data_IF_995109158675
#
_entry.id   IF_995109158675
#
_cell.length_a   1.000
_cell.length_b   1.000
_cell.length_c   1.000
_cell.angle_alpha   90.00
_cell.angle_beta   90.00
_cell.angle_gamma   90.00
#
_symmetry.space_group_name_H-M   'P 1'
#
loop_
_entity.id
_entity.type
_entity.pdbx_description
1 polymer ?
#
# COMPACT_ATOMS: atom_id res chain seq x y z
N UNK A 1 -5.65 -0.29 23.69
CA UNK A 1 -5.26 0.07 22.09
C UNK A 1 -7.20 1.39 21.67
N UNK A 2 -6.66 2.66 21.55
CA UNK A 2 -7.60 3.26 20.89
C UNK A 2 -7.45 3.63 19.71
N UNK A 3 -8.67 3.86 18.54
CA UNK A 3 -8.71 4.02 17.32
C UNK A 3 -7.77 4.79 16.86
N UNK A 4 -6.80 5.98 17.96
CA UNK A 4 -5.81 6.92 17.32
C UNK A 4 -4.57 6.45 17.39
N UNK A 5 -4.59 4.84 17.98
CA UNK A 5 -3.24 4.04 17.90
C UNK A 5 -3.09 3.24 17.13
N UNK A 6 -3.85 3.15 16.05
CA UNK A 6 -3.99 2.50 15.22
C UNK A 6 -4.02 2.83 13.89
N UNK A 7 -3.13 2.51 12.72
CA UNK A 7 -2.93 2.90 11.22
C UNK A 7 -2.51 1.87 10.45
N UNK A 8 -3.61 1.89 9.90
CA UNK A 8 -3.77 1.29 8.47
C UNK A 8 -3.01 1.57 7.15
N UNK A 9 -3.03 0.23 6.38
CA UNK A 9 -2.08 0.75 4.88
C UNK A 9 -2.35 2.31 4.30
N UNK A 10 -4.15 2.41 4.39
CA UNK A 10 -4.89 3.34 3.69
C UNK A 10 -5.21 4.70 4.02
N UNK A 11 -4.81 4.70 5.39
CA UNK A 11 -5.28 5.64 6.49
C UNK A 11 -4.01 7.25 5.99
N UNK A 12 -2.87 7.37 5.57
CA UNK A 12 -2.59 8.41 4.95
C UNK A 12 -3.19 8.97 3.92
N UNK A 13 -4.55 8.21 3.39
CA UNK A 13 -5.15 9.09 2.35
C UNK A 13 -6.32 10.00 3.13
N UNK A 14 -6.63 9.89 4.19
CA UNK A 14 -7.35 11.38 5.20
C UNK A 14 -6.35 12.60 4.50
N UNK A 15 -5.05 12.48 4.52
CA UNK A 15 -4.17 13.90 3.57
C UNK A 15 -4.69 14.30 2.45
N UNK A 16 -5.15 13.58 1.15
CA UNK A 16 -5.24 13.20 0.22
C UNK A 16 -6.19 13.93 -0.62
N UNK A 17 -6.53 15.22 0.22
CA UNK A 17 -8.19 15.81 0.18
C UNK A 17 -8.67 16.44 -1.19
N UNK A 18 -7.43 16.22 -2.43
CA UNK A 18 -7.20 16.69 -3.82
C UNK A 18 -8.64 15.62 -4.28
N UNK A 19 -8.42 14.15 -3.80
CA UNK A 19 -9.30 12.98 -4.50
C UNK A 19 -10.27 13.00 -3.78
N UNK A 20 -10.82 13.67 -2.41
CA UNK A 20 -12.09 13.14 -1.76
C UNK A 20 -13.23 13.61 -2.60
N UNK A 21 -13.11 14.79 -3.44
CA UNK A 21 -14.65 14.94 -4.13
C UNK A 21 -14.50 14.18 -5.34
N UNK A 22 -13.92 13.28 -5.49
CA UNK A 22 -13.98 12.66 -6.97
C UNK A 22 -14.56 11.82 -7.24
N UNK A 23 -15.04 11.17 -8.29
CA UNK A 23 -15.46 10.00 -8.54
C UNK A 23 -14.14 8.56 -8.63
N UNK A 24 -14.27 7.70 -7.51
CA UNK A 24 -13.26 6.94 -7.33
C UNK A 24 -13.66 5.48 -7.24
N UNK A 25 -12.95 4.65 -7.96
CA UNK A 25 -13.12 3.14 -8.23
C UNK A 25 -12.54 3.01 -7.36
N UNK A 26 -12.79 1.78 -6.41
CA UNK A 26 -12.23 1.43 -5.23
C UNK A 26 -11.91 -0.40 -5.26
N UNK A 27 -10.62 -0.80 -4.96
CA UNK A 27 -10.53 -2.24 -5.13
C UNK A 27 -9.63 -2.92 -3.70
N UNK A 28 -10.20 -3.93 -2.83
CA UNK A 28 -9.18 -3.96 -1.78
C UNK A 28 -10.69 -5.56 -1.30
N UNK A 29 -10.40 -5.47 0.51
CA UNK A 29 -11.35 -6.09 0.93
C UNK A 29 -11.36 -5.35 2.46
N UNK A 30 -12.72 -5.83 3.01
CA UNK A 30 -13.59 -5.23 3.52
C UNK A 30 -14.31 -4.49 3.58
N UNK A 31 -14.81 -3.53 4.30
CA UNK A 31 -15.88 -2.74 4.21
C UNK A 31 -15.70 -1.05 3.48
N UNK A 32 -15.45 -1.77 2.33
CA UNK A 32 -14.29 -0.69 1.01
C UNK A 32 -15.48 0.62 1.34
N UNK A 33 -16.46 0.27 1.04
CA UNK A 33 -17.39 1.97 0.91
C UNK A 33 -17.34 2.94 2.55
N UNK A 34 -17.57 2.07 3.39
CA UNK A 34 -17.13 2.72 4.62
C UNK A 34 -15.39 3.02 5.17
N UNK A 35 -14.78 2.35 4.60
CA UNK A 35 -13.29 2.75 4.77
C UNK A 35 -13.00 4.18 3.50
N UNK A 36 -13.39 4.37 2.85
CA UNK A 36 -13.56 5.46 1.59
C UNK A 36 -14.29 6.42 2.59
N UNK A 37 -15.56 6.67 2.93
CA UNK A 37 -16.26 7.25 3.08
C UNK A 37 -15.22 7.90 4.70
N UNK A 38 -14.83 7.18 5.41
CA UNK A 38 -14.41 7.38 6.86
C UNK A 38 -12.62 8.66 6.50
N UNK A 39 -12.23 7.92 5.43
CA UNK A 39 -11.00 8.62 4.90
C UNK A 39 -11.23 10.18 4.48
N UNK A 40 -12.71 10.47 3.57
CA UNK A 40 -13.36 11.33 3.49
C UNK A 40 -13.66 11.55 1.62
N UNK A 41 -13.68 10.13 1.41
CA UNK A 41 -13.99 10.29 -0.33
C UNK A 41 -16.07 10.21 -0.14
N UNK A 42 -16.27 11.25 -1.16
CA UNK A 42 -17.65 11.95 -1.16
C UNK A 42 -17.91 11.03 -2.55
N UNK A 43 -17.15 10.07 -3.19
CA UNK A 43 -17.89 9.40 -4.23
C UNK A 43 -17.66 8.28 -4.65
N UNK A 44 -17.12 6.95 -3.25
CA UNK A 44 -16.65 5.77 -3.67
C UNK A 44 -17.28 4.91 -4.39
N UNK A 45 -17.39 4.16 -5.71
CA UNK A 45 -17.71 2.86 -6.14
C UNK A 45 -16.69 1.76 -6.25
N UNK A 46 -17.48 0.94 -5.92
CA UNK A 46 -16.68 -0.51 -5.55
C UNK A 46 -16.34 -1.42 -6.95
N UNK A 47 -15.77 -2.16 -6.97
CA UNK A 47 -15.64 -3.01 -8.09
C UNK A 47 -17.05 -3.45 -8.53
N UNK A 48 -17.17 -3.81 -7.19
CA UNK A 48 -18.92 -5.19 -7.10
C UNK A 48 -19.80 -4.30 -7.74
N UNK A 49 -19.77 -2.88 -7.36
CA UNK A 49 -20.78 -2.11 -8.05
C UNK A 49 -20.59 -1.83 -9.22
N UNK A 50 -19.48 -2.00 -10.03
CA UNK A 50 -19.06 -1.71 -11.53
C UNK A 50 -19.83 -2.69 -11.99
N UNK A 51 -18.77 -3.51 -11.55
CA UNK A 51 -19.18 -5.32 -11.81
C UNK A 51 -21.16 -5.10 -12.31
N UNK A 52 -21.81 -5.16 -11.24
CA UNK A 52 -23.30 -5.38 -11.02
C UNK A 52 -23.96 -4.47 -12.10
N UNK A 53 -23.46 -2.99 -12.23
CA UNK A 53 -24.04 -1.52 -13.36
C UNK A 53 -23.91 -2.49 -14.79
N UNK A 54 -22.61 -3.33 -14.89
CA UNK A 54 -22.06 -3.21 -16.02
C UNK A 54 -21.52 -4.78 -15.94
N UNK A 55 -22.59 -5.76 -15.91
CA UNK A 55 -22.31 -7.10 -16.15
C UNK A 55 -21.72 -7.57 -17.31
N UNK A 56 -21.63 -7.07 -18.09
CA UNK A 56 -20.73 -7.13 -19.69
C UNK A 56 -18.99 -7.06 -19.54
N UNK A 57 -18.97 -6.15 -18.42
CA UNK A 57 -17.52 -5.92 -18.71
C UNK A 57 -16.48 -7.00 -17.78
N UNK A 58 -17.62 -8.31 -17.12
CA UNK A 58 -16.74 -9.21 -16.55
C UNK A 58 -17.46 -10.42 -16.72
N UNK A 59 -17.31 -10.80 -17.76
CA UNK A 59 -17.83 -12.24 -18.65
C UNK A 59 -17.00 -13.41 -18.55
N UNK A 60 -16.02 -13.26 -17.98
CA UNK A 60 -15.30 -14.13 -17.87
C UNK A 60 -15.68 -15.42 -17.24
N UNK A 61 -16.46 -15.30 -16.28
CA UNK A 61 -17.37 -16.45 -15.28
C UNK A 61 -18.70 -16.02 -16.38
N UNK A 62 -18.89 -17.34 -17.16
CA UNK A 62 -19.83 -17.50 -17.73
C UNK A 62 -21.48 -18.11 -17.41
N UNK A 63 -21.11 -18.20 -16.19
CA UNK A 63 -22.50 -18.45 -15.61
C UNK A 63 -23.06 -17.56 -14.78
N UNK A 64 -22.64 -16.20 -15.08
CA UNK A 64 -22.91 -14.87 -14.29
C UNK A 64 -23.32 -14.13 -15.21
N UNK A 65 -23.06 -14.42 -16.55
CA UNK A 65 -23.64 -13.63 -18.22
C UNK A 65 -24.65 -13.01 -18.07
N UNK A 66 -25.00 -12.05 -18.27
CA UNK A 66 -26.28 -10.93 -17.96
C UNK A 66 -27.33 -11.26 -18.93
N UNK A 67 -28.63 -11.31 -19.11
CA UNK A 67 -29.52 -11.10 -20.29
C UNK A 67 -29.73 -9.55 -20.72
N UNK A 68 -29.88 -8.91 -19.97
CA UNK A 68 -29.69 -7.19 -20.36
C UNK A 68 -28.63 -6.05 -20.21
N UNK A 69 -28.68 -5.08 -21.34
CA UNK A 69 -27.62 -4.16 -21.21
C UNK A 69 -28.09 -3.29 -20.77
N UNK A 70 -27.36 -2.40 -19.49
CA UNK A 70 -27.41 -1.84 -18.78
C UNK A 70 -26.26 -0.53 -19.31
N UNK A 71 -27.06 0.78 -19.71
CA UNK A 71 -25.56 1.81 -20.55
C UNK A 71 -25.43 3.29 -19.86
N UNK A 72 -25.46 3.27 -18.35
CA UNK A 72 -25.23 4.46 -17.37
C UNK A 72 -23.89 4.15 -16.77
N UNK A 73 -22.72 4.41 -17.54
CA UNK A 73 -21.34 4.10 -17.23
C UNK A 73 -21.19 5.50 -16.19
N UNK A 74 -20.37 4.74 -15.05
CA UNK A 74 -19.22 5.97 -14.37
C UNK A 74 -18.17 6.04 -15.18
N UNK A 75 -18.51 7.73 -14.88
CA UNK A 75 -16.91 8.40 -14.88
C UNK A 75 -15.80 8.29 -14.10
N UNK A 76 -15.13 7.72 -13.72
CA UNK A 76 -13.94 7.37 -12.86
C UNK A 76 -12.71 8.66 -13.09
N UNK A 77 -12.64 9.31 -12.13
CA UNK A 77 -11.49 10.54 -12.35
C UNK A 77 -10.05 9.68 -11.56
N UNK A 78 -10.09 8.85 -10.35
CA UNK A 78 -8.78 7.99 -9.83
C UNK A 78 -9.27 6.47 -9.65
N UNK A 79 -8.55 5.65 -9.19
CA UNK A 79 -8.29 4.50 -9.08
C UNK A 79 -7.98 4.33 -7.79
N UNK A 80 -8.23 3.85 -6.58
CA UNK A 80 -7.71 3.36 -5.37
C UNK A 80 -7.78 2.05 -5.05
N UNK A 81 -6.33 1.40 -4.62
CA UNK A 81 -6.01 0.30 -4.61
C UNK A 81 -5.58 -0.10 -2.87
N UNK A 82 -6.53 -0.32 -1.87
CA UNK A 82 -6.57 -0.59 -0.71
C UNK A 82 -5.88 -1.35 -0.37
N UNK A 83 -6.06 -2.84 -0.86
CA UNK A 83 -5.36 -3.96 -0.76
C UNK A 83 -5.66 -5.07 -1.64
N UNK A 84 -5.16 -5.79 -1.17
CA UNK A 84 -5.10 -7.32 -2.12
C UNK A 84 -6.82 -7.84 -2.17
N UNK A 85 -7.31 -7.39 -3.36
CA UNK A 85 -9.06 -8.13 -3.58
C UNK A 85 -9.37 -9.54 -3.42
N UNK A 86 -10.53 -9.70 -3.18
CA UNK A 86 -10.75 -11.21 -3.68
C UNK A 86 -11.12 -11.69 -5.01
N UNK A 87 -11.09 -12.27 -6.28
CA UNK A 87 -11.34 -12.42 -7.70
C UNK A 87 -10.66 -11.53 -8.36
N UNK A 88 -8.73 -11.72 -8.81
CA UNK A 88 -8.11 -11.27 -8.82
C UNK A 88 -8.59 -10.94 -10.20
N UNK A 89 -9.15 -11.64 -11.25
CA UNK A 89 -9.74 -11.59 -12.75
C UNK A 89 -10.74 -10.18 -12.59
N UNK A 90 -11.53 -10.69 -12.12
CA UNK A 90 -12.34 -9.89 -12.38
C UNK A 90 -11.61 -8.15 -11.72
N UNK A 91 -10.87 -8.49 -10.68
CA UNK A 91 -10.46 -6.60 -10.30
C UNK A 91 -9.45 -6.25 -11.88
N UNK A 92 -8.19 -7.44 -12.40
CA UNK A 92 -7.81 -7.14 -13.28
C UNK A 92 -8.41 -6.68 -14.48
N UNK A 93 -9.22 -7.13 -14.77
CA UNK A 93 -9.83 -6.55 -15.89
C UNK A 93 -10.42 -5.37 -15.74
N UNK A 94 -11.59 -5.26 -14.46
CA UNK A 94 -12.21 -4.00 -14.60
C UNK A 94 -11.54 -2.67 -14.26
N UNK A 95 -10.44 -3.15 -13.90
CA UNK A 95 -9.17 -1.91 -13.11
C UNK A 95 -8.48 -1.89 -14.65
N UNK A 96 -8.03 -2.66 -15.24
CA UNK A 96 -7.58 -2.09 -16.97
C UNK A 96 -8.48 -1.81 -17.69
N UNK A 97 -9.63 -1.87 -17.85
CA UNK A 97 -10.67 -1.21 -18.50
C UNK A 97 -10.91 0.16 -17.83
N UNK A 98 -10.94 0.81 -17.05
CA UNK A 98 -11.40 2.05 -16.46
C UNK A 98 -9.89 2.90 -16.73
N UNK A 99 -8.92 2.10 -16.69
CA UNK A 99 -7.70 2.75 -17.05
C UNK A 99 -7.49 2.80 -18.64
N UNK A 100 -7.90 2.24 -19.11
CA UNK A 100 -7.64 2.48 -21.26
C UNK A 100 -8.58 3.03 -21.73
N UNK A 101 -9.45 3.36 -20.56
CA UNK A 101 -10.93 4.21 -21.49
C UNK A 101 -10.79 5.39 -20.78
N UNK A 102 -9.90 6.16 -20.00
CA UNK A 102 -9.82 7.00 -19.38
C UNK A 102 -10.94 7.38 -18.32
N UNK A 103 -11.12 6.28 -17.71
CA UNK A 103 -11.64 6.54 -16.79
C UNK A 103 -14.01 5.80 -17.26
N UNK A 104 -13.78 6.11 -18.47
CA UNK A 104 -15.18 5.97 -18.52
C UNK A 104 -15.14 4.53 -19.31
N UNK A 105 -15.55 3.29 -18.80
CA UNK A 105 -15.44 2.12 -19.75
C UNK A 105 -16.66 1.80 -20.52
N UNK A 106 -17.65 2.62 -21.18
CA UNK A 106 -18.08 2.54 -22.12
C UNK A 106 -17.47 3.62 -24.02
N UNK A 107 -15.99 3.55 -22.97
CA UNK A 107 -15.71 4.59 -24.19
C UNK A 107 -14.96 2.92 -25.10
N UNK A 108 -14.48 3.18 -26.50
CA UNK A 108 -13.47 1.87 -26.66
C UNK A 108 -11.87 2.35 -26.02
N UNK A 109 -10.85 1.57 -25.69
CA UNK A 109 -9.80 1.41 -25.93
C UNK A 109 -9.13 2.82 -26.30
N UNK A 110 -8.12 4.08 -25.67
CA UNK A 110 -7.67 4.66 -25.98
C UNK A 110 -6.12 4.72 -25.88
N UNK A 111 -5.21 4.65 -26.45
CA UNK A 111 -3.58 4.21 -26.40
C UNK A 111 -2.93 5.34 -26.27
N UNK A 112 -3.96 6.85 -26.44
CA UNK A 112 -2.64 8.13 -26.34
C UNK A 112 -3.15 9.01 -25.30
N UNK A 113 -4.03 8.50 -23.83
CA UNK A 113 -4.17 8.73 -23.40
C UNK A 113 -3.19 7.85 -22.08
N UNK A 114 -1.70 8.48 -21.74
CA UNK A 114 -0.92 8.32 -21.15
C UNK A 114 -0.84 9.68 -20.51
N UNK A 115 0.06 9.67 -19.29
CA UNK A 115 -0.60 8.79 -17.94
C UNK A 115 -1.96 8.45 -18.22
N UNK A 116 -2.45 7.55 -17.75
CA UNK A 116 -3.65 7.24 -17.61
C UNK A 116 -4.37 8.02 -16.20
N UNK A 117 -5.21 7.48 -15.75
CA UNK A 117 -6.42 8.45 -14.63
C UNK A 117 -5.43 8.29 -13.32
N UNK A 118 -5.34 8.68 -12.35
CA UNK A 118 -4.30 8.53 -11.24
C UNK A 118 -4.76 7.23 -10.90
N UNK A 119 -3.32 6.96 -10.42
CA UNK A 119 -3.74 5.75 -9.27
C UNK A 119 -3.03 5.65 -8.11
N UNK A 120 -3.80 5.64 -6.60
CA UNK A 120 -3.33 5.45 -5.65
C UNK A 120 -3.17 3.72 -5.04
N UNK A 121 -2.12 3.11 -4.94
CA UNK A 121 -2.16 2.21 -3.92
C UNK A 121 -1.51 1.89 -2.26
N UNK A 122 -2.43 1.38 -1.60
CA UNK A 122 -2.40 1.39 -0.33
C UNK A 122 -1.06 0.58 0.78
N UNK A 123 -0.38 -0.26 -0.02
CA UNK A 123 0.38 -1.49 0.50
C UNK A 123 0.85 -2.29 -0.34
N UNK A 124 2.09 -2.46 -0.46
CA UNK A 124 3.38 -2.84 -1.35
C UNK A 124 3.68 -3.93 -0.93
N UNK A 125 3.50 -4.51 -0.21
CA UNK A 125 3.76 -5.83 0.74
C UNK A 125 3.69 -7.09 -0.84
N UNK A 126 4.96 -7.75 -0.98
CA UNK A 126 4.63 -8.89 -1.75
C UNK A 126 3.98 -10.10 -1.19
N UNK A 127 4.71 -10.02 -0.20
CA UNK A 127 4.51 -11.43 0.63
C UNK A 127 3.59 -10.88 2.30
N UNK A 128 3.33 -11.58 3.02
CA UNK A 128 3.14 -11.53 4.12
C UNK A 128 2.88 -12.93 5.13
N UNK A 129 2.77 -13.00 6.24
CA UNK A 129 2.72 -14.35 7.20
C UNK A 129 1.52 -13.90 7.62
N UNK A 130 0.97 -15.61 7.41
CA UNK A 130 -0.53 -16.08 8.38
C UNK A 130 0.17 -17.41 8.99
N UNK A 131 -0.92 -17.80 8.97
CA UNK A 131 -1.37 -19.34 9.52
C UNK A 131 -0.41 -20.47 8.97
N UNK A 132 -0.28 -20.36 7.74
CA UNK A 132 0.65 -21.50 6.45
C UNK A 132 2.45 -21.29 6.96
N UNK A 133 2.49 -22.22 7.34
CA UNK A 133 3.90 -22.50 7.14
C UNK A 133 4.89 -21.42 5.61
N UNK A 134 4.52 -20.80 5.11
CA UNK A 134 5.20 -20.09 3.84
C UNK A 134 4.51 -19.11 3.53
N UNK A 135 4.92 -18.07 3.60
CA UNK A 135 4.33 -16.89 3.07
C UNK A 135 3.15 -16.76 2.57
N UNK A 136 2.18 -15.89 2.20
CA UNK A 136 1.43 -15.70 1.71
C UNK A 136 1.04 -14.47 0.56
N UNK A 137 0.58 -14.48 -0.73
CA UNK A 137 0.48 -13.19 -1.43
C UNK A 137 0.02 -12.14 -1.05
N UNK A 138 0.54 -10.95 -0.67
CA UNK A 138 0.08 -9.69 -0.25
C UNK A 138 -0.40 -8.46 -1.62
N UNK A 139 -0.80 -7.78 -1.68
CA UNK A 139 -1.27 -6.59 -2.56
C UNK A 139 -0.08 -6.46 -3.37
N UNK A 140 1.17 -6.40 -3.08
CA UNK A 140 2.21 -5.99 -4.21
C UNK A 140 1.91 -6.94 -5.01
N UNK A 141 1.98 -8.34 -4.95
CA UNK A 141 1.67 -9.30 -5.95
C UNK A 141 0.21 -9.05 -6.93
N UNK A 142 -0.79 -8.36 -6.51
CA UNK A 142 -2.06 -8.39 -6.94
C UNK A 142 -1.06 -7.06 -8.32
N UNK A 143 -0.82 -6.23 -7.21
CA UNK A 143 0.19 -4.97 -8.35
C UNK A 143 1.15 -5.20 -9.73
N UNK A 144 2.01 -6.35 -9.25
CA UNK A 144 3.10 -7.01 -10.22
C UNK A 144 2.04 -7.71 -11.26
N UNK A 145 0.90 -8.39 -10.93
CA UNK A 145 -0.13 -8.77 -11.68
C UNK A 145 -0.87 -7.44 -13.15
N UNK A 146 -1.49 -6.61 -12.43
CA UNK A 146 -1.71 -5.34 -12.62
C UNK A 146 -0.79 -4.78 -13.96
N UNK A 147 0.07 -4.48 -13.25
CA UNK A 147 1.35 -4.14 -14.21
C UNK A 147 1.85 -4.71 -15.26
N UNK A 148 2.02 -5.81 -14.82
CA UNK A 148 2.49 -6.65 -16.48
C UNK A 148 1.43 -6.89 -17.10
N UNK A 149 -0.06 -7.02 -16.88
CA UNK A 149 -0.77 -6.91 -18.10
C UNK A 149 -1.46 -5.41 -18.36
N UNK A 150 -1.21 -4.24 -17.87
CA UNK A 150 -0.77 -2.49 -18.55
C UNK A 150 -0.04 -2.94 -19.33
N UNK A 151 1.22 -3.16 -19.16
CA UNK A 151 2.50 -3.17 -20.36
C UNK A 151 2.54 -3.96 -21.18
N UNK A 152 1.64 -5.28 -20.91
CA UNK A 152 2.01 -6.63 -22.25
C UNK A 152 0.73 -5.51 -23.12
N UNK A 153 -0.87 -4.94 -22.63
CA UNK A 153 -1.76 -4.36 -23.87
C UNK A 153 -1.33 -3.15 -24.10
N UNK A 154 -0.46 -2.13 -23.42
CA UNK A 154 -0.31 -0.58 -24.06
C UNK A 154 1.39 -0.67 -24.12
N UNK A 155 2.10 -1.62 -24.13
CA UNK A 155 3.61 -1.28 -24.45
C UNK A 155 4.54 -0.25 -23.41
N UNK A 156 3.09 0.36 -22.36
CA UNK A 156 3.99 1.48 -21.15
C UNK A 156 3.95 0.74 -19.89
N UNK A 157 4.36 1.23 -19.08
CA UNK A 157 4.58 0.85 -17.79
C UNK A 157 3.34 1.91 -16.84
N UNK A 158 2.73 0.92 -15.87
CA UNK A 158 1.25 1.57 -15.09
C UNK A 158 2.30 2.22 -14.15
N UNK A 159 2.16 3.93 -14.22
CA UNK A 159 2.23 4.84 -13.22
C UNK A 159 1.13 5.14 -11.53
N UNK A 160 1.71 4.84 -10.76
CA UNK A 160 1.41 5.53 -9.98
C UNK A 160 1.78 6.35 -9.47
N UNK A 161 0.43 7.66 -9.03
CA UNK A 161 0.09 8.74 -8.91
C UNK A 161 0.87 9.15 -6.90
N UNK A 162 0.62 7.92 -6.10
CA UNK A 162 0.71 7.52 -4.76
C UNK A 162 0.78 6.06 -4.58
N UNK A 163 1.92 5.65 -3.63
CA UNK A 163 2.31 4.68 -3.27
C UNK A 163 2.71 4.52 -2.08
N UNK A 164 1.47 4.25 -0.94
CA UNK A 164 1.78 4.53 0.49
C UNK A 164 1.60 2.72 0.91
N UNK A 165 1.75 2.63 2.34
CA UNK A 165 2.34 1.81 2.83
C UNK A 165 3.78 1.54 3.09
N UNK A 166 4.29 0.96 3.85
CA UNK A 166 5.79 0.72 4.49
C UNK A 166 6.39 0.18 3.05
N UNK A 167 7.64 0.89 2.38
CA UNK A 167 8.45 1.27 3.12
C UNK A 167 8.08 2.61 2.63
N UNK A 168 6.91 3.31 2.27
CA UNK A 168 6.85 4.58 1.91
C UNK A 168 7.08 5.54 2.75
N UNK A 169 7.52 6.93 2.10
CA UNK A 169 7.87 8.18 3.23
C UNK A 169 6.57 8.64 3.90
N UNK A 170 5.45 8.67 3.11
CA UNK A 170 4.15 9.59 3.56
C UNK A 170 3.84 8.50 4.36
N UNK A 171 3.86 7.13 4.61
CA UNK A 171 3.34 6.44 5.79
C UNK A 171 4.00 6.66 7.02
N UNK A 172 5.23 6.88 6.89
CA UNK A 172 6.06 7.16 7.75
C UNK A 172 5.64 8.42 8.34
N UNK A 173 5.61 9.78 7.76
CA UNK A 173 5.35 10.80 8.16
C UNK A 173 4.15 11.05 9.02
N UNK A 174 2.87 10.21 8.21
CA UNK A 174 1.72 10.03 8.65
C UNK A 174 1.26 9.71 10.35
N UNK A 175 2.45 8.39 10.20
CA UNK A 175 2.57 7.82 11.32
C UNK A 175 2.94 9.11 12.32
N UNK A 176 4.24 9.38 12.33
CA UNK A 176 4.93 10.21 13.30
C UNK A 176 3.33 11.57 13.66
N UNK A 177 2.53 12.18 12.44
CA UNK A 177 1.64 13.35 12.62
C UNK A 177 0.97 12.68 13.99
N UNK A 178 0.65 10.97 13.89
CA UNK A 178 -0.03 10.80 14.67
C UNK A 178 0.39 10.94 15.95
N UNK A 179 1.68 9.89 16.23
CA UNK A 179 2.07 10.05 17.86
C UNK A 179 2.29 11.84 18.25
N UNK A 180 2.60 12.61 17.63
CA UNK A 180 2.97 13.83 17.86
C UNK A 180 1.45 14.29 18.68
N UNK A 181 0.23 13.92 17.94
CA UNK A 181 -1.46 14.49 18.13
C UNK A 181 -1.72 13.43 19.18
N UNK A 182 -0.94 12.61 19.57
CA UNK A 182 -1.21 11.75 20.73
C UNK A 182 -0.70 11.96 22.35
N UNK A 183 0.83 12.68 22.03
CA UNK A 183 1.59 13.14 22.76
C UNK A 183 1.53 14.50 23.26
N UNK A 184 0.48 15.57 22.12
CA UNK A 184 0.23 16.84 22.31
C UNK A 184 -1.13 16.74 23.49
N UNK A 185 -2.01 15.75 23.12
CA UNK A 185 -2.72 15.16 24.26
C UNK A 185 -2.98 14.89 25.45
N UNK A 186 -1.59 13.66 25.80
CA UNK A 186 -0.87 13.57 27.02
C UNK A 186 -0.42 14.70 27.32
N UNK A 187 -0.36 15.51 26.94
CA UNK A 187 0.97 17.43 27.31
C UNK A 187 2.44 17.05 27.70
N UNK A 188 2.77 15.95 26.81
CA UNK A 188 4.20 15.82 26.81
C UNK A 188 4.71 17.20 26.08
N UNK A 189 5.56 17.97 26.88
CA UNK A 189 5.93 19.26 26.50
C UNK A 189 7.41 18.92 25.96
N UNK A 190 8.39 17.92 26.19
CA UNK A 190 9.05 17.45 25.14
C UNK A 190 8.88 17.07 23.63
N UNK A 191 9.17 17.40 22.20
CA UNK A 191 9.13 17.10 20.99
C UNK A 191 10.03 15.45 21.59
N UNK A 192 9.11 14.81 19.80
CA UNK A 192 9.44 13.27 20.26
C UNK A 192 11.07 13.30 19.15
N UNK A 193 12.22 12.34 19.71
CA UNK A 193 13.22 12.99 19.53
C UNK A 193 13.66 11.76 18.02
N UNK A 194 13.29 10.49 18.62
CA UNK A 194 13.43 9.28 18.13
C UNK A 194 12.19 8.47 18.24
N UNK A 195 11.83 7.79 16.38
CA UNK A 195 10.08 6.76 15.94
C UNK A 195 11.59 5.53 15.98
N UNK A 196 10.73 4.24 16.66
CA UNK A 196 11.46 3.17 16.57
C UNK A 196 10.60 2.25 15.61
N UNK A 197 10.92 1.96 14.44
CA UNK A 197 9.77 1.46 13.71
C UNK A 197 10.11 -0.34 13.87
N UNK A 198 9.56 -1.17 14.89
CA UNK A 198 9.93 -2.14 14.90
C UNK A 198 8.55 -3.24 14.19
N UNK A 199 9.37 -3.86 13.16
CA UNK A 199 8.30 -4.81 12.65
C UNK A 199 9.09 -5.70 11.60
N UNK A 200 8.74 -6.31 10.07
CA UNK A 200 9.37 -7.56 9.42
C UNK A 200 9.59 -6.97 8.08
N UNK A 201 9.77 -5.25 7.93
CA UNK A 201 10.64 -4.73 6.84
C UNK A 201 11.36 -3.41 7.21
N UNK A 202 12.17 -3.32 6.80
CA UNK A 202 13.52 -2.84 6.76
C UNK A 202 13.58 -1.24 6.83
N UNK A 203 13.33 -1.31 5.32
CA UNK A 203 13.44 -0.18 4.56
C UNK A 203 12.30 1.07 4.62
N UNK A 204 13.29 2.14 4.79
CA UNK A 204 12.53 3.32 4.39
C UNK A 204 12.97 3.59 2.82
N UNK A 205 12.47 3.88 1.78
CA UNK A 205 13.18 3.97 0.49
C UNK A 205 12.33 5.45 -0.04
N UNK A 206 13.31 5.99 -0.78
CA UNK A 206 13.24 7.34 -1.39
C UNK A 206 12.24 7.08 -2.68
N UNK A 207 11.16 7.12 -2.26
CA UNK A 207 10.22 6.95 -3.90
C UNK A 207 10.10 8.81 -4.48
N UNK A 208 10.24 8.90 -5.90
CA UNK A 208 9.82 9.68 -6.47
C UNK A 208 8.45 10.39 -6.57
N UNK A 209 7.96 10.22 -5.62
CA UNK A 209 6.54 10.61 -5.26
C UNK A 209 6.00 12.62 -5.92
N UNK A 210 5.45 11.85 -6.69
CA UNK A 210 4.94 13.04 -7.85
C UNK A 210 3.77 14.16 -7.31
N UNK A 211 3.74 14.17 -5.90
CA UNK A 211 2.52 15.22 -5.13
C UNK A 211 3.45 15.52 -3.77
N UNK A 212 3.90 16.51 -3.70
CA UNK A 212 4.21 17.64 -2.36
C UNK A 212 3.44 17.99 -2.00
N UNK A 213 1.63 18.05 -2.20
CA UNK A 213 0.87 18.90 -1.50
C UNK A 213 0.62 18.74 -0.51
N UNK A 214 0.45 17.54 0.23
CA UNK A 214 0.64 17.07 1.67
C UNK A 214 1.91 17.52 2.25
N UNK A 215 3.67 17.79 1.61
CA UNK A 215 4.76 17.90 2.10
C UNK A 215 4.55 19.03 3.40
N UNK A 216 3.51 20.47 2.94
CA UNK A 216 3.37 21.73 3.74
C UNK A 216 2.30 21.20 5.10
N UNK A 217 1.48 20.10 4.99
CA UNK A 217 0.90 19.50 6.58
C UNK A 217 1.96 19.26 7.36
N UNK A 218 3.35 18.80 6.99
CA UNK A 218 4.35 17.83 7.81
C UNK A 218 5.36 18.70 8.01
N UNK A 219 5.02 20.59 7.67
CA UNK A 219 6.43 21.11 7.62
C UNK A 219 6.67 21.95 9.34
N UNK A 220 6.00 21.28 10.35
CA UNK A 220 6.02 21.59 11.79
C UNK A 220 6.80 19.98 12.37
N UNK A 221 8.12 20.09 12.46
CA UNK A 221 9.21 19.70 13.72
C UNK A 221 9.08 18.23 13.51
N UNK A 222 9.60 17.60 12.38
CA UNK A 222 9.83 15.90 12.24
C UNK A 222 11.11 15.69 13.80
N UNK A 223 10.72 14.02 13.66
CA UNK A 223 11.51 13.69 14.83
C UNK A 223 13.09 13.47 14.32
N UNK A 224 13.82 13.83 14.79
CA UNK A 224 15.18 13.90 14.43
C UNK A 224 15.76 12.72 13.86
N UNK A 225 14.93 11.24 14.14
CA UNK A 225 15.52 10.06 13.66
C UNK A 225 14.30 9.22 13.98
N UNK A 226 14.47 8.27 13.08
CA UNK A 226 14.21 7.11 12.66
C UNK A 226 14.44 5.92 12.49
N UNK A 227 14.18 4.97 13.54
CA UNK A 227 15.34 3.51 13.48
C UNK A 227 14.40 2.14 12.91
N UNK A 228 14.50 1.41 12.55
CA UNK A 228 14.35 0.10 11.98
C UNK A 228 14.48 -1.02 13.57
N UNK A 229 14.07 -1.89 13.59
CA UNK A 229 13.97 -2.97 14.46
C UNK A 229 13.56 -4.26 13.96
N UNK A 230 14.30 -4.90 13.65
CA UNK A 230 13.92 -6.22 12.75
C UNK A 230 13.23 -7.19 13.27
N UNK A 231 12.17 -7.91 13.70
CA UNK A 231 11.77 -8.89 14.27
C UNK A 231 12.24 -10.34 13.27
N UNK A 232 12.58 -11.50 14.14
CA UNK A 232 12.59 -12.51 13.46
C UNK A 232 11.14 -13.52 13.67
N UNK A 233 10.45 -12.97 14.42
CA UNK A 233 8.64 -13.65 14.14
C UNK A 233 8.18 -13.43 12.63
N UNK A 234 8.19 -12.28 11.69
CA UNK A 234 7.94 -12.61 11.03
C UNK A 234 7.83 -13.14 9.32
N UNK A 235 8.32 -12.54 8.39
CA UNK A 235 8.63 -12.97 7.04
C UNK A 235 10.18 -13.33 6.70
N UNK A 236 10.87 -12.17 7.98
CA UNK A 236 11.74 -12.87 7.75
C UNK A 236 12.54 -13.80 9.02
N UNK A 237 13.11 -14.88 8.72
CA UNK A 237 13.04 -15.57 9.64
C UNK A 237 15.01 -16.54 9.48
N UNK A 238 15.58 -15.81 10.24
CA UNK A 238 17.36 -16.72 9.60
C UNK A 238 17.65 -18.18 10.01
N UNK A 239 16.40 -18.70 10.80
CA UNK A 239 16.43 -20.09 11.08
C UNK A 239 15.44 -20.70 9.95
N UNK A 240 15.77 -21.18 9.14
CA UNK A 240 15.05 -21.68 8.42
C UNK A 240 15.24 -23.42 8.90
N UNK A 241 14.30 -24.34 9.77
CA UNK A 241 14.89 -25.52 10.37
C UNK A 241 15.21 -26.65 8.32
N UNK A 242 15.37 -26.33 7.54
CA UNK A 242 16.08 -26.56 6.30
C UNK A 242 17.21 -26.37 5.97
N UNK A 243 18.35 -27.52 6.04
CA UNK A 243 19.33 -27.29 5.36
C UNK A 243 19.25 -27.31 3.62
N UNK A 244 19.08 -26.22 2.75
CA UNK A 244 19.03 -26.73 1.46
C UNK A 244 21.12 -25.74 1.62
N UNK A 245 21.84 -26.42 1.03
CA UNK A 245 23.03 -26.34 0.04
C UNK A 245 22.96 -24.63 0.00
N UNK A 246 22.98 -23.83 0.80
CA UNK A 246 23.36 -22.45 0.32
C UNK A 246 24.38 -21.96 -0.79
N UNK A 247 25.24 -22.63 -1.16
CA UNK A 247 25.96 -22.56 -1.73
C UNK A 247 26.11 -22.08 -3.56
N UNK A 248 24.38 -22.39 -3.87
CA UNK A 248 24.32 -22.02 -5.36
C UNK A 248 22.71 -21.06 -5.70
N UNK A 249 22.33 -20.49 -4.49
CA UNK A 249 21.56 -19.88 -4.58
C UNK A 249 21.77 -18.43 -4.42
N UNK A 250 23.10 -17.49 -3.80
CA UNK A 250 23.45 -16.60 -3.50
C UNK A 250 24.30 -15.89 -4.38
N UNK A 251 23.90 -15.66 -5.23
CA UNK A 251 24.31 -15.16 -6.69
C UNK A 251 23.26 -13.66 -7.27
N UNK A 252 22.28 -13.52 -6.63
CA UNK A 252 21.07 -12.39 -6.86
C UNK A 252 20.34 -12.13 -5.67
N UNK A 253 20.97 -11.11 -5.13
CA UNK A 253 19.91 -10.87 -3.94
C UNK A 253 18.55 -10.04 -4.59
N UNK A 254 17.34 -10.96 -4.24
CA UNK A 254 16.05 -10.81 -5.38
C UNK A 254 15.27 -9.40 -4.32
N UNK A 255 15.58 -8.87 -5.34
CA UNK A 255 14.62 -7.17 -4.49
C UNK A 255 13.34 -7.90 -4.61
N UNK A 256 12.67 -7.79 -3.22
CA UNK A 256 10.97 -7.85 -3.31
C UNK A 256 10.03 -6.66 -2.84
N UNK A 257 11.07 -5.31 -3.12
CA UNK A 257 10.08 -4.37 -3.08
C UNK A 257 9.44 -4.03 -4.50
N UNK A 258 8.64 -2.98 -4.55
CA UNK A 258 8.14 -2.26 -5.45
C UNK A 258 9.16 -1.78 -6.41
N UNK A 259 8.86 -1.68 -7.73
CA UNK A 259 9.62 -1.36 -8.79
C UNK A 259 9.94 0.13 -8.98
N UNK A 260 8.79 1.29 -8.33
CA UNK A 260 9.33 2.24 -8.57
C UNK A 260 9.83 2.75 -7.34
N UNK A 261 10.67 1.82 -6.21
CA UNK A 261 11.42 2.29 -5.37
C UNK A 261 12.76 1.90 -5.66
N UNK A 262 13.93 2.79 -5.41
CA UNK A 262 15.08 2.41 -5.87
C UNK A 262 15.60 1.42 -4.90
N UNK A 263 16.47 0.48 -5.49
CA UNK A 263 17.27 -0.31 -4.38
C UNK A 263 18.60 0.47 -3.84
N UNK A 264 18.09 0.77 -2.35
CA UNK A 264 19.09 1.29 -1.66
C UNK A 264 19.85 0.07 -0.58
N UNK A 265 20.92 -0.67 -1.06
CA UNK A 265 21.58 -1.59 -0.08
C UNK A 265 21.69 -0.88 1.29
N UNK A 266 21.88 0.66 1.71
CA UNK A 266 22.12 1.03 2.76
C UNK A 266 20.68 0.80 3.51
N UNK A 267 20.04 0.94 3.08
CA UNK A 267 18.17 0.75 3.35
C UNK A 267 17.72 -0.23 3.88
N UNK A 268 18.30 -1.55 2.98
CA UNK A 268 17.79 -3.01 3.42
C UNK A 268 18.93 -3.69 5.06
N UNK A 269 19.41 -2.87 5.15
CA UNK A 269 19.60 -3.92 6.75
C UNK A 269 19.25 -2.75 7.52
N UNK A 270 18.52 -3.71 8.77
CA UNK A 270 17.86 -2.62 9.68
C UNK A 270 18.72 -2.29 10.51
N UNK A 271 18.59 -1.26 11.65
CA UNK A 271 19.28 -0.58 12.48
C UNK A 271 19.92 -1.72 13.55
N UNK A 272 18.86 -2.47 13.96
CA UNK A 272 18.81 -3.89 14.93
C UNK A 272 17.81 -5.15 14.55
N UNK A 273 18.41 -6.19 15.01
CA UNK A 273 17.78 -7.46 14.50
C UNK A 273 17.78 -7.97 16.03
N UNK A 274 17.04 -8.95 16.32
CA UNK A 274 15.92 -9.15 17.46
C UNK A 274 15.27 -10.35 17.19
N UNK A 275 15.48 -11.02 18.39
CA UNK A 275 14.18 -12.34 18.17
C UNK A 275 12.68 -12.02 18.13
N UNK A 276 11.96 -11.37 18.83
CA UNK A 276 10.87 -10.79 18.83
C UNK A 276 10.28 -9.21 19.52
N UNK A 277 9.16 -9.25 19.56
CA UNK A 277 8.65 -7.85 20.10
C UNK A 277 9.47 -7.34 21.47
N UNK A 278 9.03 -8.16 22.09
CA UNK A 278 9.34 -8.51 23.85
C UNK A 278 11.30 -7.73 23.42
N UNK A 279 11.93 -8.25 23.33
CA UNK A 279 13.42 -8.22 22.70
C UNK A 279 13.59 -6.45 21.95
N UNK A 280 12.82 -6.28 20.93
CA UNK A 280 12.94 -4.78 20.83
C UNK A 280 12.38 -3.87 21.80
N UNK A 281 11.69 -4.35 22.63
CA UNK A 281 11.37 -2.98 23.51
C UNK A 281 12.30 -2.94 24.65
N UNK A 282 12.84 -4.55 25.14
CA UNK A 282 14.16 -4.06 25.46
C UNK A 282 15.03 -3.75 25.50
N UNK A 283 15.03 -3.66 23.93
CA UNK A 283 16.18 -2.95 23.18
C UNK A 283 16.63 -1.27 23.33
N UNK A 284 15.07 -0.72 22.85
CA UNK A 284 14.50 0.46 22.93
C UNK A 284 15.09 0.75 23.78
N UNK A 285 14.38 0.35 25.48
CA UNK A 285 14.77 1.04 27.14
C UNK A 285 15.61 0.85 26.67
N UNK A 286 17.36 0.13 26.44
CA UNK A 286 18.61 -0.15 26.52
C UNK A 286 18.94 1.52 26.52
N UNK A 287 18.95 1.44 24.68
CA UNK A 287 19.27 2.66 23.42
C UNK A 287 18.86 4.12 24.16
N UNK A 288 17.39 4.08 24.81
CA UNK A 288 17.08 5.22 25.39
C UNK A 288 17.64 5.82 26.92
N UNK A 289 18.37 4.83 27.30
CA UNK A 289 18.60 4.79 28.54
C UNK A 289 17.61 4.98 30.00
N UNK A 290 16.57 4.27 29.29
CA UNK A 290 15.02 4.04 30.30
C UNK A 290 15.50 2.81 31.15
N UNK A 291 15.83 3.82 32.78
CA UNK A 291 15.49 2.70 33.89
C UNK A 291 14.04 2.63 34.43
N UNK A 292 13.60 1.57 34.55
CA UNK A 292 11.73 1.70 34.71
C UNK A 292 11.77 1.99 36.59
#
# INVERSE_FOLDING_TARGET
ISQEQVMMSHSPLRMFKRYHEKCVLVSGQGPLLDIAQDLGFCQPITIETLREKHPLLDVVDHDRRPNIVVSNYFSFETVVLFGEPVRWETNLQLIIDVLLTSGYPGNPYHQENYPHIPVLACNMDLMWVAEAQSPRFGHGTFMVCLENIYKKITGKDLKYEALMGKPSRVTYQYAEHLIRAQAAGRRWRQPIQTLYAVGGSAALSQGEELDHSWEDEFALAAAAHCRSVLVCTGVYNPHPGVSLDLRESITETVFHGHRDFRFDPGLVEPDHIVPDVDAAVDLVFQLENFAP
#
